data_IF_462273669759
#
_entry.id   IF_462273669759
#
_cell.length_a   1.000
_cell.length_b   1.000
_cell.length_c   1.000
_cell.angle_alpha   90.00
_cell.angle_beta   90.00
_cell.angle_gamma   90.00
#
_symmetry.space_group_name_H-M   'P 1'
#
loop_
_entity.id
_entity.type
_entity.pdbx_description
1 polymer ?
#
# COMPACT_ATOMS: atom_id res chain seq x y z
N UNK A 1 -22.20 -9.32 -10.30
CA UNK A 1 -22.87 -10.39 -9.87
C UNK A 1 -24.07 -10.89 -10.65
N UNK A 2 -25.29 -10.09 -10.87
CA UNK A 2 -26.32 -10.85 -11.46
C UNK A 2 -25.69 -11.44 -13.22
N UNK A 3 -24.77 -10.56 -13.61
CA UNK A 3 -24.47 -11.47 -15.30
C UNK A 3 -24.05 -12.88 -14.58
N UNK A 4 -23.19 -11.98 -14.05
CA UNK A 4 -22.43 -13.93 -13.62
C UNK A 4 -23.52 -15.50 -12.83
N UNK A 5 -25.03 -14.76 -12.20
CA UNK A 5 -25.67 -15.61 -11.25
C UNK A 5 -27.02 -15.59 -12.38
N UNK A 6 -27.15 -14.70 -12.96
CA UNK A 6 -28.52 -15.05 -14.15
C UNK A 6 -28.44 -15.68 -15.19
N UNK A 7 -26.94 -15.41 -15.84
CA UNK A 7 -26.93 -15.45 -16.84
C UNK A 7 -25.53 -16.98 -17.65
N UNK A 8 -26.35 -17.63 -18.35
CA UNK A 8 -25.58 -18.92 -18.49
C UNK A 8 -24.06 -17.99 -19.75
N UNK A 9 -22.98 -17.86 -19.50
CA UNK A 9 -22.02 -17.88 -20.03
C UNK A 9 -20.85 -18.64 -20.32
N UNK A 10 -20.52 -18.47 -21.68
CA UNK A 10 -19.21 -19.49 -21.72
C UNK A 10 -17.82 -19.24 -21.12
N UNK A 11 -16.88 -20.12 -21.05
CA UNK A 11 -15.77 -19.80 -20.23
C UNK A 11 -15.23 -18.71 -20.48
N UNK A 12 -15.21 -18.18 -22.00
CA UNK A 12 -14.05 -17.19 -22.27
C UNK A 12 -15.04 -15.83 -22.11
N UNK A 13 -16.24 -15.99 -21.95
CA UNK A 13 -16.90 -14.69 -21.86
C UNK A 13 -16.80 -14.49 -19.88
N UNK A 14 -16.60 -15.70 -19.05
CA UNK A 14 -16.21 -15.49 -17.81
C UNK A 14 -15.40 -15.10 -17.47
N UNK A 15 -14.29 -15.33 -18.68
CA UNK A 15 -12.75 -14.98 -18.19
C UNK A 15 -12.81 -13.37 -18.72
N UNK A 16 -13.53 -13.07 -19.83
CA UNK A 16 -13.16 -11.28 -20.27
C UNK A 16 -14.18 -10.80 -19.04
N UNK A 17 -15.06 -11.19 -18.49
CA UNK A 17 -15.83 -10.54 -17.67
C UNK A 17 -14.83 -10.46 -16.22
N UNK A 18 -13.96 -11.27 -15.93
CA UNK A 18 -13.32 -11.29 -14.70
C UNK A 18 -12.13 -10.16 -14.56
N UNK A 19 -11.20 -10.30 -16.16
CA UNK A 19 -10.53 -9.32 -16.59
C UNK A 19 -11.17 -8.10 -16.44
N UNK A 20 -12.53 -7.85 -16.91
CA UNK A 20 -13.04 -6.36 -16.83
C UNK A 20 -13.05 -6.05 -15.22
N UNK A 21 -13.78 -6.74 -14.79
CA UNK A 21 -14.11 -6.67 -13.27
C UNK A 21 -12.62 -6.32 -12.59
N UNK A 22 -11.22 -6.90 -12.51
CA UNK A 22 -9.88 -6.68 -11.84
C UNK A 22 -9.54 -5.66 -12.76
N UNK A 23 -9.60 -5.52 -14.00
CA UNK A 23 -9.44 -3.78 -13.86
C UNK A 23 -10.01 -2.38 -13.45
N UNK A 24 -11.51 -2.91 -13.36
CA UNK A 24 -12.48 -1.89 -12.72
C UNK A 24 -11.93 -1.75 -11.39
N UNK A 25 -12.22 -2.58 -10.97
CA UNK A 25 -11.64 -2.85 -8.85
C UNK A 25 -9.97 -2.28 -8.14
N UNK A 26 -9.42 -2.30 -9.74
CA UNK A 26 -8.25 -1.79 -9.45
C UNK A 26 -7.73 -0.10 -9.58
N UNK A 27 -8.50 0.36 -10.66
CA UNK A 27 -8.73 1.55 -10.85
C UNK A 27 -9.79 2.47 -9.75
N UNK A 28 -10.68 1.17 -9.10
CA UNK A 28 -11.73 2.03 -7.68
C UNK A 28 -10.75 1.99 -7.09
N UNK A 29 -9.51 1.52 -6.76
CA UNK A 29 -9.20 0.93 -5.13
C UNK A 29 -8.10 2.37 -4.91
N UNK A 30 -7.40 2.92 -6.52
CA UNK A 30 -6.44 4.09 -6.54
C UNK A 30 -7.56 5.40 -6.54
N UNK A 31 -8.77 5.28 -6.87
CA UNK A 31 -9.50 6.36 -6.85
C UNK A 31 -10.15 6.42 -5.12
N UNK A 32 -9.69 5.72 -4.56
CA UNK A 32 -10.38 5.27 -3.27
C UNK A 32 -9.31 5.74 -2.44
N UNK A 33 -7.93 5.13 -2.34
CA UNK A 33 -6.85 5.71 -2.17
C UNK A 33 -6.61 6.88 -2.06
N UNK A 34 -6.66 8.01 -2.82
CA UNK A 34 -6.56 9.42 -3.04
C UNK A 34 -7.70 10.06 -2.09
N UNK A 35 -8.54 9.95 -2.21
CA UNK A 35 -9.70 9.98 -1.31
C UNK A 35 -9.97 9.75 0.62
N UNK A 36 -9.40 9.10 0.23
CA UNK A 36 -8.91 8.28 1.77
C UNK A 36 -8.17 9.41 2.30
N UNK A 37 -7.30 9.90 1.49
CA UNK A 37 -6.28 10.50 2.41
C UNK A 37 -6.44 12.69 2.80
N UNK A 38 -7.91 12.57 1.69
CA UNK A 38 -8.55 14.16 1.90
C UNK A 38 -8.56 14.72 3.12
N UNK A 39 -8.31 15.92 3.50
CA UNK A 39 -8.50 16.35 4.94
C UNK A 39 -10.19 16.49 4.89
N UNK A 40 -10.78 16.91 3.74
CA UNK A 40 -12.20 16.95 3.88
C UNK A 40 -13.38 15.54 3.95
N UNK A 41 -14.21 15.35 5.37
CA UNK A 41 -14.65 14.08 5.80
C UNK A 41 -15.56 13.71 4.58
N UNK A 42 -16.09 14.58 3.95
CA UNK A 42 -16.83 13.56 2.47
C UNK A 42 -15.66 13.24 1.79
N UNK A 43 -14.64 13.60 1.47
CA UNK A 43 -13.74 13.03 0.37
C UNK A 43 -13.62 11.56 1.32
N UNK A 44 -12.76 11.57 2.29
CA UNK A 44 -13.11 10.12 3.16
C UNK A 44 -13.69 9.31 3.03
N UNK A 45 -15.26 9.94 3.61
CA UNK A 45 -16.66 9.12 2.96
C UNK A 45 -16.89 8.32 1.87
N UNK A 46 -16.08 9.02 0.95
CA UNK A 46 -16.23 8.57 -0.68
C UNK A 46 -15.83 7.28 -0.87
N UNK A 47 -14.13 7.63 -0.48
CA UNK A 47 -12.75 6.75 -0.11
C UNK A 47 -13.38 5.36 0.43
N UNK A 48 -13.93 5.68 1.44
CA UNK A 48 -14.32 4.08 2.59
C UNK A 48 -15.84 3.54 1.97
N UNK A 49 -16.76 4.36 0.89
CA UNK A 49 -17.83 3.79 0.41
C UNK A 49 -17.01 2.81 -0.37
N UNK A 50 -15.84 3.58 -1.00
CA UNK A 50 -15.67 3.06 -2.50
C UNK A 50 -14.33 1.33 -2.41
N UNK A 51 -14.04 1.53 -1.18
CA UNK A 51 -13.28 0.47 -0.07
C UNK A 51 -13.48 -0.25 -0.04
N UNK A 52 -15.03 -0.34 0.32
CA UNK A 52 -16.56 -1.19 0.77
C UNK A 52 -16.77 -2.74 -0.49
N UNK A 53 -16.76 -2.05 -1.24
CA UNK A 53 -17.13 -3.21 -2.23
C UNK A 53 -15.71 -4.43 -2.43
N UNK A 54 -14.46 -3.72 -2.54
CA UNK A 54 -13.46 -4.21 -2.59
C UNK A 54 -12.18 -4.78 -1.98
N UNK A 55 -13.74 -4.27 -0.40
CA UNK A 55 -13.00 -5.11 0.96
C UNK A 55 -11.51 -4.71 1.52
N UNK A 56 -11.26 -3.34 1.04
CA UNK A 56 -9.46 -3.02 1.44
C UNK A 56 -9.78 -1.13 2.14
N UNK A 57 -11.11 -1.34 3.13
CA UNK A 57 -11.06 -0.11 4.14
C UNK A 57 -10.12 -0.17 5.21
N UNK A 58 -9.48 -1.38 5.17
CA UNK A 58 -8.41 -1.37 6.44
C UNK A 58 -7.43 -0.59 5.95
N UNK A 59 -7.17 -0.17 4.50
CA UNK A 59 -5.80 0.60 3.89
C UNK A 59 -6.11 2.05 4.09
N UNK A 60 -7.65 2.50 4.66
CA UNK A 60 -7.76 4.08 5.26
C UNK A 60 -6.58 4.13 6.43
N UNK A 61 -6.82 3.00 7.10
CA UNK A 61 -5.98 3.08 8.89
C UNK A 61 -4.68 3.33 8.57
N UNK A 62 -4.48 1.89 8.24
CA UNK A 62 -2.76 1.66 7.60
C UNK A 62 -2.15 2.99 6.74
N UNK A 63 -3.07 3.05 5.91
CA UNK A 63 -2.27 3.98 5.07
C UNK A 63 -1.97 5.34 5.52
N UNK A 64 -2.87 6.30 6.29
CA UNK A 64 -2.99 7.56 6.96
C UNK A 64 -2.06 7.88 8.13
N UNK A 65 -2.11 6.10 8.87
CA UNK A 65 -1.64 6.21 10.19
C UNK A 65 -0.22 5.49 10.21
N UNK A 66 0.27 4.87 9.67
CA UNK A 66 1.30 4.00 9.80
C UNK A 66 2.12 4.15 8.22
N UNK A 67 1.55 4.23 7.17
CA UNK A 67 2.92 4.28 6.18
C UNK A 67 3.30 5.35 5.83
N UNK A 68 2.34 6.37 5.52
CA UNK A 68 3.16 7.88 5.27
C UNK A 68 4.36 8.28 6.47
N UNK A 69 3.70 7.69 7.81
CA UNK A 69 4.96 8.01 8.96
C UNK A 69 5.97 7.44 8.47
N UNK A 70 5.65 6.13 8.34
CA UNK A 70 7.36 4.93 8.43
C UNK A 70 7.71 4.81 7.21
N UNK A 71 7.03 4.99 6.09
CA UNK A 71 7.76 4.68 4.70
C UNK A 71 9.58 4.97 4.75
N UNK A 72 9.92 4.09 3.67
CA UNK A 72 10.94 3.63 4.11
C UNK A 72 12.14 3.29 5.30
N UNK A 73 11.10 2.25 6.09
CA UNK A 73 11.88 1.88 7.07
C UNK A 73 11.13 0.43 7.94
N UNK A 74 12.53 0.19 8.35
CA UNK A 74 11.58 -1.90 8.37
C UNK A 74 10.21 -1.50 9.44
N UNK A 75 9.57 -0.46 9.62
CA UNK A 75 8.45 -0.46 10.61
C UNK A 75 7.30 -0.05 9.64
N UNK A 76 7.18 0.01 8.25
CA UNK A 76 6.44 0.06 6.91
C UNK A 76 5.95 -1.59 6.63
N UNK A 77 5.16 -2.43 6.61
CA UNK A 77 5.02 -3.25 6.24
C UNK A 77 5.21 -3.19 4.42
N UNK A 78 4.51 -1.89 3.46
CA UNK A 78 4.73 -1.72 2.34
C UNK A 78 6.08 -1.74 1.59
N UNK A 79 7.21 -1.54 2.93
CA UNK A 79 8.60 -1.05 2.64
C UNK A 79 9.23 -2.37 2.14
N UNK A 80 9.74 -2.77 0.61
CA UNK A 80 10.35 -4.09 0.30
C UNK A 80 11.65 -3.88 0.41
N UNK A 81 12.09 -5.07 0.62
CA UNK A 81 13.88 -4.94 1.22
C UNK A 81 14.41 -5.18 -0.39
N UNK A 82 15.77 -4.55 -0.60
CA UNK A 82 16.52 -4.99 -1.62
C UNK A 82 16.73 -6.70 -1.45
N UNK A 83 16.86 -7.51 -2.47
CA UNK A 83 16.79 -8.64 -2.49
C UNK A 83 15.44 -9.93 -2.16
N UNK A 84 14.73 -8.81 -1.69
CA UNK A 84 13.00 -9.27 -1.30
C UNK A 84 12.50 -10.09 -2.61
N UNK A 85 12.07 -11.24 -2.64
CA UNK A 85 10.89 -12.19 -3.54
C UNK A 85 9.81 -11.68 -3.12
N UNK A 86 9.19 -10.93 -4.79
CA UNK A 86 7.60 -10.43 -4.40
C UNK A 86 6.27 -10.85 -3.36
N UNK A 87 6.81 -12.38 -3.78
CA UNK A 87 5.34 -13.55 -3.28
C UNK A 87 5.43 -13.23 -1.75
N UNK A 88 6.39 -13.63 -1.17
CA UNK A 88 6.64 -13.37 0.24
C UNK A 88 6.25 -11.93 0.48
N UNK A 89 6.84 -11.08 -0.01
CA UNK A 89 6.87 -9.80 -0.11
C UNK A 89 4.75 -9.43 -0.02
N UNK A 90 4.44 -9.61 -1.24
CA UNK A 90 2.90 -9.60 -1.05
C UNK A 90 2.07 -10.08 0.06
N UNK A 91 2.54 -11.31 0.35
CA UNK A 91 1.68 -11.89 1.89
C UNK A 91 1.93 -11.74 3.08
N UNK A 92 3.66 -11.02 3.44
CA UNK A 92 3.55 -10.32 4.38
C UNK A 92 2.80 -8.70 4.36
N UNK A 93 3.50 -8.37 3.07
CA UNK A 93 2.62 -6.98 3.17
C UNK A 93 0.47 -6.68 3.58
N UNK A 94 0.23 -7.61 2.98
CA UNK A 94 -1.02 -7.22 2.96
C UNK A 94 -1.60 -8.08 4.48
N UNK A 95 -0.83 -8.98 5.08
CA UNK A 95 -1.39 -9.44 6.30
C UNK A 95 -0.78 -8.01 7.34
N UNK A 96 0.08 -7.79 7.32
CA UNK A 96 0.74 -6.70 8.45
C UNK A 96 -0.08 -5.04 8.41
N UNK A 97 0.07 -5.36 7.26
CA UNK A 97 -1.14 -4.01 6.66
C UNK A 97 -2.27 -4.09 8.05
N UNK A 98 -2.92 -5.17 7.70
CA UNK A 98 -4.43 -5.33 8.27
C UNK A 98 -4.11 -5.34 10.01
N UNK A 99 -3.37 -5.85 10.30
CA UNK A 99 -2.90 -5.96 11.91
C UNK A 99 -2.64 -4.57 12.23
N UNK A 100 -1.16 -4.09 11.56
CA UNK A 100 -1.34 -2.36 12.01
C UNK A 100 -2.65 -1.70 12.38
N UNK A 101 -3.50 -1.93 11.31
CA UNK A 101 -4.72 -1.13 11.28
C UNK A 101 -5.55 -1.40 12.15
N UNK A 102 -5.06 -2.51 12.90
CA UNK A 102 -6.06 -2.98 14.05
C UNK A 102 -5.43 -2.38 15.34
N UNK A 103 -4.34 -2.37 15.19
CA UNK A 103 -3.23 -1.76 16.60
C UNK A 103 -3.69 -0.60 16.68
N UNK A 104 -3.69 0.29 15.63
CA UNK A 104 -3.66 1.33 15.71
C UNK A 104 -5.22 2.49 16.34
N UNK A 105 -6.14 1.70 15.78
CA UNK A 105 -7.72 1.67 16.19
C UNK A 105 -7.52 1.22 17.91
N UNK A 106 -7.05 0.11 17.83
CA UNK A 106 -6.99 -0.85 19.05
C UNK A 106 -6.71 0.43 20.29
N UNK A 107 -5.34 0.50 19.98
CA UNK A 107 -4.79 1.54 20.87
C UNK A 107 -5.26 2.92 21.22
N UNK A 108 -6.18 3.53 20.19
CA UNK A 108 -6.59 5.00 20.32
C UNK A 108 -7.93 4.51 20.88
N UNK A 109 -8.49 3.18 20.71
CA UNK A 109 -9.77 2.90 21.76
C UNK A 109 -8.76 2.73 23.25
N UNK A 110 -8.12 2.08 23.47
CA UNK A 110 -7.33 2.24 25.25
C UNK A 110 -7.37 3.26 25.22
N UNK A 111 -6.51 4.26 24.74
CA UNK A 111 -6.64 5.49 25.44
C UNK A 111 -7.69 6.28 25.63
N UNK A 112 -8.49 6.55 24.79
CA UNK A 112 -9.83 6.66 24.86
C UNK A 112 -10.49 6.58 25.96
N UNK A 113 -10.21 5.14 26.58
CA UNK A 113 -10.52 4.85 28.03
C UNK A 113 -12.01 4.11 27.43
N UNK A 114 -12.05 3.56 25.91
CA UNK A 114 -12.80 3.06 25.13
C UNK A 114 -12.50 1.36 24.95
N UNK A 115 -13.76 0.25 24.84
CA UNK A 115 -13.57 -0.60 23.94
C UNK A 115 -13.06 -0.70 22.66
N UNK A 116 -11.95 -2.06 22.36
CA UNK A 116 -11.65 -2.37 21.03
C UNK A 116 -12.91 -2.11 19.96
N UNK A 117 -13.50 -3.09 20.41
CA UNK A 117 -15.04 -3.20 20.17
C UNK A 117 -16.09 -1.83 20.36
N UNK A 118 -15.85 -1.24 20.36
CA UNK A 118 -16.85 0.43 20.43
C UNK A 118 -17.11 0.96 18.61
N UNK A 119 -18.37 1.69 18.32
CA UNK A 119 -18.67 1.82 17.44
C UNK A 119 -17.85 2.79 16.33
N UNK A 120 -17.14 3.67 17.52
CA UNK A 120 -16.14 4.57 17.40
C UNK A 120 -15.03 4.40 16.69
N UNK A 121 -15.07 2.69 16.88
CA UNK A 121 -13.36 1.92 16.01
C UNK A 121 -13.93 2.08 14.93
N UNK A 122 -13.12 2.63 14.09
CA UNK A 122 -13.03 2.86 12.31
C UNK A 122 -13.19 0.86 11.71
N UNK A 123 -12.30 0.26 12.13
CA UNK A 123 -12.55 -0.98 12.40
C UNK A 123 -13.28 -1.69 12.58
N UNK A 124 -14.16 -1.50 13.46
CA UNK A 124 -15.21 -2.03 13.92
C UNK A 124 -15.95 -1.53 12.61
N UNK A 125 -16.41 -0.54 12.40
CA UNK A 125 -17.16 0.28 11.48
C UNK A 125 -16.91 -0.85 10.33
N UNK A 126 -15.86 -0.46 9.24
CA UNK A 126 -15.75 -1.48 7.90
C UNK A 126 -16.15 -2.16 7.84
N UNK A 127 -15.99 -3.15 9.24
CA UNK A 127 -16.03 -4.92 9.17
C UNK A 127 -17.61 -4.79 8.62
N UNK A 128 -18.27 -3.85 9.51
CA UNK A 128 -19.87 -3.90 9.47
C UNK A 128 -20.44 -3.38 8.32
N UNK A 129 -19.93 -2.61 7.70
CA UNK A 129 -20.20 -2.00 6.43
C UNK A 129 -19.61 -3.21 5.20
N UNK A 130 -18.68 -3.59 5.26
CA UNK A 130 -18.32 -4.54 4.50
C UNK A 130 -19.34 -5.84 4.65
N UNK A 131 -19.41 -6.42 5.70
CA UNK A 131 -20.91 -7.49 6.22
C UNK A 131 -22.13 -7.29 5.72
N UNK A 132 -22.52 -5.77 6.01
CA UNK A 132 -23.74 -5.40 5.45
C UNK A 132 -23.91 -5.49 3.68
N UNK A 133 -22.76 -5.20 2.97
CA UNK A 133 -22.19 -5.25 1.42
C UNK A 133 -22.52 -6.25 1.12
N UNK A 134 -21.53 -7.90 1.52
CA UNK A 134 -22.05 -9.14 1.22
C UNK A 134 -23.32 -9.77 1.68
N UNK A 135 -23.96 -9.39 2.81
CA UNK A 135 -25.20 -9.92 2.92
C UNK A 135 -26.07 -9.39 1.67
N UNK A 136 -26.31 -7.82 1.21
CA UNK A 136 -26.57 -7.63 0.53
C UNK A 136 -26.59 -8.59 -0.83
N UNK A 137 -25.30 -8.75 -1.50
CA UNK A 137 -24.73 -9.15 -2.50
C UNK A 137 -25.60 -10.85 -2.51
N UNK A 138 -25.26 -11.20 -1.53
CA UNK A 138 -25.75 -12.62 -1.29
C UNK A 138 -27.45 -12.68 -1.25
N UNK A 139 -28.11 -12.12 -0.55
CA UNK A 139 -29.69 -11.44 -0.77
C UNK A 139 -30.36 -11.67 -1.68
N UNK A 140 -29.19 -10.59 -3.04
CA UNK A 140 -29.93 -10.34 -3.90
C UNK A 140 -29.51 -11.60 -5.34
N UNK A 141 -28.07 -12.13 -5.17
CA UNK A 141 -27.38 -12.92 -6.44
C UNK A 141 -27.67 -14.18 -5.88
N UNK A 142 -27.75 -14.53 -4.58
CA UNK A 142 -27.46 -16.26 -3.92
C UNK A 142 -26.04 -16.06 -3.51
N UNK A 143 -25.50 -17.44 -3.13
CA UNK A 143 -24.25 -17.61 -2.68
C UNK A 143 -23.05 -17.77 -3.50
N UNK A 144 -22.87 -16.89 -4.96
CA UNK A 144 -22.19 -17.74 -5.55
C UNK A 144 -21.60 -15.62 -5.76
N UNK A 145 -22.39 -14.73 -5.08
CA UNK A 145 -21.61 -13.85 -4.88
C UNK A 145 -20.33 -13.78 -4.37
N UNK A 146 -20.17 -14.48 -3.29
CA UNK A 146 -18.87 -15.21 -2.09
C UNK A 146 -17.87 -14.73 -2.94
N UNK A 147 -17.73 -16.22 -4.05
CA UNK A 147 -16.31 -15.99 -4.58
C UNK A 147 -16.01 -14.93 -5.16
N UNK A 148 -17.08 -14.44 -5.77
CA UNK A 148 -16.78 -13.00 -6.69
C UNK A 148 -16.51 -11.49 -5.96
N UNK A 149 -17.14 -11.28 -4.57
CA UNK A 149 -17.08 -10.86 -3.83
C UNK A 149 -14.93 -11.21 -3.29
N UNK A 150 -14.65 -12.15 -3.40
CA UNK A 150 -13.08 -12.95 -3.18
C UNK A 150 -12.43 -12.36 -4.11
N UNK A 151 -12.90 -12.25 -5.30
CA UNK A 151 -11.95 -11.69 -6.89
C UNK A 151 -12.03 -10.39 -6.94
N UNK A 152 -12.93 -9.72 -6.03
CA UNK A 152 -13.39 -8.48 -5.96
C UNK A 152 -11.92 -7.94 -4.91
N UNK A 153 -11.76 -8.57 -3.98
CA UNK A 153 -10.88 -8.26 -2.88
C UNK A 153 -9.40 -8.59 -3.38
N UNK A 154 -9.35 -9.87 -3.63
CA UNK A 154 -7.82 -10.16 -3.53
C UNK A 154 -7.50 -9.70 -5.17
N UNK A 155 -7.92 -9.14 -6.38
CA UNK A 155 -7.06 -8.32 -7.41
C UNK A 155 -6.52 -7.36 -6.98
N UNK A 156 -7.17 -6.39 -6.74
CA UNK A 156 -6.85 -4.97 -6.48
C UNK A 156 -5.89 -4.58 -4.93
N UNK A 157 -6.22 -6.15 -3.84
CA UNK A 157 -5.09 -5.99 -2.82
C UNK A 157 -3.86 -6.79 -3.15
N UNK A 158 -3.62 -7.37 -4.28
CA UNK A 158 -2.69 -8.25 -5.02
C UNK A 158 -1.61 -7.13 -6.07
N UNK A 159 -2.27 -6.03 -6.60
CA UNK A 159 -2.04 -5.22 -7.32
C UNK A 159 -1.31 -4.15 -6.70
N UNK A 160 -2.17 -3.77 -5.52
CA UNK A 160 -1.34 -2.72 -4.58
C UNK A 160 -0.16 -3.24 -3.73
N UNK A 161 -0.57 -4.26 -3.67
CA UNK A 161 1.14 -5.10 -3.12
C UNK A 161 2.34 -5.27 -4.31
N UNK A 162 2.14 -5.15 -5.17
CA UNK A 162 2.89 -5.26 -6.33
C UNK A 162 3.36 -3.91 -6.78
N UNK A 163 2.25 -2.89 -6.55
CA UNK A 163 2.80 -1.60 -6.70
C UNK A 163 3.70 -1.02 -5.01
N UNK A 164 3.19 -1.35 -4.58
CA UNK A 164 3.83 -1.38 -2.83
C UNK A 164 5.39 -1.33 -3.07
N UNK A 165 5.66 -2.92 -3.95
CA UNK A 165 6.64 -2.88 -3.80
C UNK A 165 7.78 -2.78 -4.99
N UNK A 166 7.05 -1.92 -5.69
CA UNK A 166 7.85 -1.45 -6.99
C UNK A 166 8.52 -0.14 -6.54
N UNK A 167 7.48 0.59 -5.79
CA UNK A 167 7.64 2.06 -5.14
C UNK A 167 8.66 2.23 -3.94
N UNK A 168 8.66 1.05 -3.20
CA UNK A 168 9.34 0.93 -2.22
C UNK A 168 10.75 0.29 -2.00
N UNK A 169 11.09 -0.17 -3.25
CA UNK A 169 12.04 -1.59 -3.34
C UNK A 169 13.26 -0.72 -2.98
N UNK A 170 14.00 -1.29 -1.82
CA UNK A 170 15.32 -1.11 -1.79
C UNK A 170 15.85 -0.01 -1.15
N UNK A 171 14.40 0.94 -0.52
CA UNK A 171 14.75 2.71 -0.33
C UNK A 171 15.21 2.46 1.27
N UNK A 172 15.77 3.33 2.07
CA UNK A 172 15.71 3.43 3.47
C UNK A 172 16.30 4.74 3.59
N UNK A 173 15.61 5.07 4.54
CA UNK A 173 15.57 6.45 6.00
C UNK A 173 16.88 5.79 6.67
N UNK A 174 17.73 7.25 7.03
CA UNK A 174 18.59 7.42 7.92
C UNK A 174 17.76 7.11 9.40
N UNK A 175 18.10 5.78 9.90
CA UNK A 175 17.88 6.13 11.78
C UNK A 175 18.58 7.35 12.39
N UNK A 176 18.25 8.43 13.16
CA UNK A 176 18.83 9.53 13.81
C UNK A 176 19.24 8.78 15.34
N UNK A 177 20.16 9.69 16.00
CA UNK A 177 20.88 9.44 17.28
C UNK A 177 19.66 9.37 18.23
N UNK A 178 18.83 9.86 18.64
CA UNK A 178 17.56 9.69 19.11
C UNK A 178 16.77 8.64 18.85
N UNK A 179 16.76 7.28 17.70
CA UNK A 179 16.03 6.30 17.38
C UNK A 179 15.27 6.93 16.28
N UNK A 180 14.51 7.56 16.40
CA UNK A 180 13.66 8.18 15.08
C UNK A 180 14.40 7.68 14.00
N UNK A 181 13.42 8.40 12.77
CA UNK A 181 13.86 8.41 10.83
C UNK A 181 14.11 9.44 10.81
N UNK A 182 14.69 10.15 9.77
CA UNK A 182 14.74 11.41 9.05
C UNK A 182 13.60 11.36 8.36
N UNK A 183 13.19 12.77 7.83
CA UNK A 183 11.78 12.77 7.24
C UNK A 183 11.75 12.04 6.30
N UNK A 184 10.79 11.70 5.12
CA UNK A 184 10.56 11.44 4.12
C UNK A 184 11.15 12.65 3.10
N UNK A 185 11.37 12.19 1.89
CA UNK A 185 11.92 13.12 0.83
C UNK A 185 12.03 12.10 -0.15
N UNK A 186 11.57 12.89 -1.46
CA UNK A 186 11.62 12.18 -2.45
C UNK A 186 12.54 11.35 -3.05
N UNK A 187 13.66 10.93 -2.89
CA UNK A 187 14.54 9.49 -2.94
C UNK A 187 13.74 8.51 -2.24
N UNK A 188 12.92 8.56 -1.25
CA UNK A 188 12.92 7.58 -0.23
C UNK A 188 11.46 6.51 -0.97
N UNK A 189 11.13 7.19 -1.99
CA UNK A 189 10.08 6.33 -3.30
C UNK A 189 10.30 6.57 -4.87
N UNK A 190 9.79 5.31 -5.74
CA UNK A 190 10.21 5.10 -7.27
C UNK A 190 9.57 5.87 -7.75
N UNK A 191 9.40 6.69 -8.53
CA UNK A 191 8.45 7.45 -9.40
C UNK A 191 8.00 6.75 -10.79
N UNK A 192 7.24 6.84 -11.40
CA UNK A 192 6.89 6.95 -13.22
C UNK A 192 6.09 8.14 -13.60
N UNK A 193 6.96 8.75 -14.69
CA UNK A 193 5.90 9.89 -15.47
C UNK A 193 5.51 9.40 -16.68
N UNK A 194 5.08 8.42 -17.02
CA UNK A 194 4.43 7.81 -18.35
C UNK A 194 3.28 8.29 -18.08
N UNK A 195 2.61 9.11 -19.13
CA UNK A 195 0.57 9.30 -19.06
C UNK A 195 0.04 8.82 -18.98
N UNK A 196 -0.06 7.29 -19.94
CA UNK A 196 -1.09 6.44 -19.56
C UNK A 196 -0.77 5.39 -18.14
N UNK A 197 -0.03 5.60 -17.62
CA UNK A 197 0.45 5.11 -16.24
C UNK A 197 -0.46 6.27 -15.21
N UNK A 198 -0.30 7.16 -15.30
CA UNK A 198 -0.47 8.30 -14.58
C UNK A 198 -2.03 8.65 -14.63
N UNK A 199 -2.66 8.46 -16.20
CA UNK A 199 -3.88 8.18 -16.20
C UNK A 199 -4.89 7.14 -15.18
N UNK A 200 -4.03 6.28 -16.14
CA UNK A 200 -4.69 4.91 -14.69
C UNK A 200 -4.88 5.22 -13.21
N UNK A 201 -3.87 5.76 -13.10
CA UNK A 201 -3.05 5.05 -11.60
C UNK A 201 -3.44 6.62 -10.67
N UNK A 202 -4.23 7.40 -11.08
CA UNK A 202 -4.76 8.54 -10.99
C UNK A 202 -2.87 9.74 -10.63
N UNK A 203 -2.23 9.75 -11.21
CA UNK A 203 -1.16 10.10 -11.04
C UNK A 203 -0.35 10.14 -10.07
N UNK A 204 -0.87 8.88 -9.17
CA UNK A 204 -0.14 8.49 -7.98
C UNK A 204 0.99 7.77 -7.94
N UNK A 205 1.55 7.39 -9.59
CA UNK A 205 2.92 7.02 -10.00
C UNK A 205 3.45 7.96 -10.10
N UNK A 206 3.83 9.66 -9.63
CA UNK A 206 4.31 10.64 -9.03
C UNK A 206 4.60 10.18 -7.34
N UNK A 207 5.19 8.86 -7.00
CA UNK A 207 4.57 8.47 -5.60
C UNK A 207 5.73 9.17 -4.71
N UNK A 208 7.05 9.91 -5.16
CA UNK A 208 8.17 10.45 -3.97
C UNK A 208 7.45 11.97 -3.64
N UNK A 209 6.47 12.43 -4.72
CA UNK A 209 6.25 13.59 -4.33
C UNK A 209 4.42 13.47 -3.26
N UNK A 210 3.77 12.57 -3.74
CA UNK A 210 3.04 12.13 -2.64
C UNK A 210 3.53 11.41 -1.39
N UNK A 211 4.45 11.11 -1.30
CA UNK A 211 5.09 10.74 0.40
C UNK A 211 5.60 12.14 0.99
N UNK A 212 6.59 12.61 0.07
CA UNK A 212 7.26 13.84 0.50
C UNK A 212 6.07 14.95 1.19
N UNK A 213 5.03 15.19 0.27
CA UNK A 213 4.37 16.53 0.36
C UNK A 213 2.85 15.49 0.69
N UNK A 214 2.31 15.17 1.88
CA UNK A 214 1.27 14.32 2.40
C UNK A 214 0.16 15.95 2.56
N UNK A 215 -0.71 15.61 1.54
CA UNK A 215 -2.43 16.52 1.38
C UNK A 215 -2.38 16.86 0.07
N UNK A 216 -1.21 17.06 -0.70
CA UNK A 216 -0.87 17.63 -2.02
C UNK A 216 -2.24 16.55 -3.00
N UNK A 217 -3.15 17.41 -3.67
CA UNK A 217 -4.09 16.55 -4.44
C UNK A 217 -3.36 15.95 -5.50
N UNK A 218 -4.07 14.61 -5.79
CA UNK A 218 -3.27 14.07 -6.80
C UNK A 218 -3.12 14.64 -8.20
N UNK A 219 -4.55 15.16 -8.70
CA UNK A 219 -3.61 16.11 -9.77
C UNK A 219 -2.76 16.75 -10.06
N UNK A 220 -2.09 17.62 -9.10
CA UNK A 220 -1.17 18.71 -9.19
C UNK A 220 0.08 17.63 -8.70
N UNK A 221 0.29 16.34 -7.95
CA UNK A 221 1.45 15.61 -8.08
C UNK A 221 2.51 15.62 -9.05
N UNK A 222 3.83 15.98 -8.51
CA UNK A 222 4.99 16.65 -9.39
C UNK A 222 6.13 15.39 -9.19
N UNK A 223 6.73 15.39 -10.79
CA UNK A 223 7.63 14.68 -11.03
C UNK A 223 8.79 15.29 -10.03
N UNK A 224 9.11 14.35 -9.46
CA UNK A 224 10.20 15.34 -8.54
C UNK A 224 11.78 14.79 -9.23
N UNK A 225 12.56 16.03 -9.07
CA UNK A 225 13.93 15.37 -9.96
C UNK A 225 14.98 14.43 -9.50
N UNK A 226 15.00 14.78 -8.21
CA UNK A 226 15.57 13.80 -6.92
C UNK A 226 14.74 12.36 -6.64
N UNK A 227 13.84 12.13 -7.18
CA UNK A 227 13.35 10.57 -7.16
C UNK A 227 14.09 9.80 -7.93
N UNK A 228 14.39 8.47 -7.50
CA UNK A 228 14.25 7.46 -8.29
C UNK A 228 13.56 7.24 -9.27
N UNK A 229 13.63 6.75 -10.53
CA UNK A 229 12.47 6.60 -11.48
C UNK A 229 12.67 5.07 -11.67
N UNK A 230 11.56 4.36 -12.37
CA UNK A 230 11.34 3.35 -12.54
C UNK A 230 11.47 2.89 -14.31
N UNK A 231 12.47 2.15 -14.50
CA UNK A 231 13.61 2.29 -15.50
C UNK A 231 12.57 2.35 -17.25
N UNK A 232 11.39 1.36 -17.01
CA UNK A 232 10.02 1.22 -18.19
C UNK A 232 9.04 2.00 -17.85
N UNK A 233 8.66 2.97 -16.75
CA UNK A 233 7.25 2.58 -16.15
C UNK A 233 6.58 2.06 -15.61
N UNK A 234 5.55 2.38 -14.89
CA UNK A 234 4.67 1.48 -13.89
C UNK A 234 4.37 0.21 -14.61
N UNK A 235 3.54 0.39 -15.79
CA UNK A 235 2.91 -1.29 -16.27
C UNK A 235 3.88 -1.88 -16.85
N UNK A 236 4.91 -1.54 -17.39
CA UNK A 236 5.68 -2.55 -17.76
C UNK A 236 6.97 -3.63 -16.40
N UNK A 237 6.85 -2.55 -15.66
CA UNK A 237 7.67 -2.61 -14.33
C UNK A 237 6.98 -3.94 -13.69
N UNK A 238 5.33 -3.81 -13.19
CA UNK A 238 4.57 -4.83 -13.09
C UNK A 238 4.71 -5.90 -13.34
N UNK A 239 4.73 -6.41 -14.70
CA UNK A 239 5.35 -7.73 -15.07
C UNK A 239 6.61 -8.14 -14.93
N UNK A 240 7.67 -7.11 -15.29
CA UNK A 240 8.68 -7.48 -14.60
C UNK A 240 9.14 -7.94 -12.95
N UNK A 241 8.50 -7.43 -12.24
CA UNK A 241 8.59 -7.59 -10.39
C UNK A 241 7.60 -9.08 -10.11
N UNK A 242 6.58 -9.57 -11.17
CA UNK A 242 6.10 -10.90 -11.16
C UNK A 242 7.27 -12.15 -11.55
N UNK A 243 8.96 -11.30 -12.28
CA UNK A 243 9.51 -12.12 -12.26
C UNK A 243 10.40 -12.22 -11.80
N UNK A 244 10.88 -12.52 -10.50
CA UNK A 244 12.12 -12.42 -9.68
C UNK A 244 13.50 -11.91 -10.21
N UNK A 245 14.17 -13.35 -11.03
CA UNK A 245 15.40 -13.00 -11.64
C UNK A 245 15.31 -11.45 -12.47
N UNK A 246 14.20 -11.45 -13.54
CA UNK A 246 14.14 -10.16 -14.03
C UNK A 246 14.12 -8.82 -13.23
N UNK A 247 13.39 -8.63 -12.48
CA UNK A 247 13.41 -7.49 -11.68
C UNK A 247 14.70 -7.52 -11.21
N UNK A 248 15.53 -8.41 -10.02
CA UNK A 248 16.61 -8.16 -9.69
C UNK A 248 17.46 -7.84 -10.54
N UNK A 249 17.58 -8.46 -11.88
CA UNK A 249 18.47 -8.23 -12.75
C UNK A 249 18.82 -6.95 -13.41
N UNK A 250 17.28 -5.98 -13.17
CA UNK A 250 16.70 -4.80 -13.70
C UNK A 250 17.15 -3.70 -12.89
N UNK A 251 16.80 -3.79 -11.50
CA UNK A 251 16.74 -3.14 -10.47
C UNK A 251 17.53 -2.81 -9.42
N UNK A 252 18.51 -3.92 -9.48
CA UNK A 252 19.72 -4.40 -8.61
C UNK A 252 20.82 -3.41 -8.95
N UNK A 253 21.71 -3.21 -10.68
CA UNK A 253 22.28 -2.14 -10.66
C UNK A 253 21.75 -0.82 -10.56
N UNK A 254 20.70 -0.27 -10.51
CA UNK A 254 19.77 0.68 -10.42
C UNK A 254 19.88 1.66 -8.79
N UNK A 255 19.57 0.48 -8.31
CA UNK A 255 19.10 0.47 -6.33
C UNK A 255 20.73 0.69 -6.08
N UNK A 256 21.28 0.04 -6.37
CA UNK A 256 23.26 0.12 -6.13
C UNK A 256 23.57 1.63 -6.24
N UNK A 257 22.94 2.43 -7.59
CA UNK A 257 23.66 3.53 -7.55
C UNK A 257 23.26 4.83 -6.53
N UNK A 258 22.09 4.19 -6.38
CA UNK A 258 21.27 5.12 -5.38
C UNK A 258 22.14 4.91 -3.59
N UNK A 259 22.59 3.56 -3.60
CA UNK A 259 23.24 3.56 -2.42
C UNK A 259 25.00 4.30 -2.37
N UNK A 260 25.53 4.38 -3.59
CA UNK A 260 26.79 4.58 -4.06
C UNK A 260 26.78 6.00 -3.74
N UNK A 261 26.05 7.04 -3.97
CA UNK A 261 25.45 8.55 -3.74
C UNK A 261 25.05 8.55 -2.81
N UNK A 262 25.14 7.92 -1.09
CA UNK A 262 24.48 7.90 -0.05
C UNK A 262 23.01 8.56 0.24
N UNK A 263 22.20 8.74 -0.98
CA UNK A 263 21.27 9.55 -1.08
C UNK A 263 20.35 8.79 -0.09
N UNK A 264 20.12 7.49 0.23
CA UNK A 264 19.31 6.61 1.15
C UNK A 264 20.27 5.34 1.32
N UNK A 265 19.54 4.74 2.92
CA UNK A 265 20.28 3.60 3.09
C UNK A 265 20.04 2.34 2.32
N UNK A 266 20.71 1.02 2.62
CA UNK A 266 20.12 0.48 1.99
C UNK A 266 19.36 -0.48 2.93
N UNK A 267 18.29 -0.55 2.75
CA UNK A 267 17.09 -1.62 2.95
C UNK A 267 17.02 -3.41 2.41
N UNK A 268 17.82 -3.88 3.14
CA UNK A 268 17.84 -5.49 2.10
C UNK A 268 17.97 -6.47 3.16
N UNK A 269 17.32 -7.56 2.54
CA UNK A 269 17.63 -8.73 3.34
C UNK A 269 18.58 -9.53 3.72
N UNK A 270 19.01 -10.16 4.80
CA UNK A 270 20.16 -10.53 4.89
C UNK A 270 21.38 -11.14 3.93
N UNK A 271 22.13 -10.90 3.66
CA UNK A 271 23.13 -11.27 2.66
C UNK A 271 22.69 -11.30 1.12
N UNK A 272 21.78 -10.70 1.03
CA UNK A 272 21.40 -10.07 -0.40
C UNK A 272 22.48 -9.26 -1.19
N UNK A 273 22.85 -8.07 -0.66
CA UNK A 273 23.61 -6.98 -0.81
C UNK A 273 25.22 -7.81 -0.79
N UNK A 274 25.58 -6.72 -2.08
CA UNK A 274 27.09 -6.47 -2.40
C UNK A 274 28.01 -6.11 -1.12
N UNK A 275 28.88 -7.18 -1.09
CA UNK A 275 29.83 -6.69 0.63
C UNK A 275 30.06 -5.35 0.65
N UNK A 276 30.45 -4.35 -0.41
CA UNK A 276 30.76 -3.18 -0.22
C UNK A 276 29.86 -2.32 0.51
N UNK A 277 28.43 -2.90 0.51
CA UNK A 277 27.29 -1.95 1.05
C UNK A 277 27.19 -2.46 2.29
N UNK A 278 27.50 -3.82 3.02
CA UNK A 278 26.94 -3.94 4.02
C UNK A 278 27.24 -3.13 5.25
N UNK A 279 28.30 -2.41 5.40
CA UNK A 279 28.73 -1.54 6.40
C UNK A 279 27.58 -0.39 6.68
N UNK A 280 27.36 0.05 5.44
CA UNK A 280 25.58 0.75 5.22
C UNK A 280 24.40 0.49 5.95
N UNK A 281 24.13 -0.82 5.83
CA UNK A 281 23.44 -1.19 6.87
C UNK A 281 23.05 -0.95 8.00
N UNK A 282 22.09 -0.50 8.99
CA UNK A 282 21.97 0.07 9.97
C UNK A 282 21.67 -1.24 10.60
N UNK A 283 21.91 -1.54 12.20
CA UNK A 283 21.57 -2.54 13.25
C UNK A 283 20.36 -3.05 13.05
N UNK A 284 20.24 -3.81 12.98
CA UNK A 284 18.84 -4.95 13.24
C UNK A 284 18.20 -4.64 11.73
N UNK A 285 18.08 -3.71 10.49
CA UNK A 285 18.13 -3.91 9.77
C UNK A 285 17.73 -5.20 8.94
N UNK A 286 16.34 -5.81 8.35
CA UNK A 286 16.66 -6.53 7.72
C UNK A 286 16.40 -7.81 8.02
N UNK A 287 16.29 -8.10 9.08
CA UNK A 287 15.51 -8.85 10.14
C UNK A 287 13.99 -8.76 9.71
N UNK A 288 13.06 -9.45 10.17
CA UNK A 288 11.55 -9.61 10.52
C UNK A 288 10.76 -8.52 11.37
N UNK A 289 10.24 -7.50 11.34
CA UNK A 289 10.24 -6.73 12.78
C UNK A 289 9.43 -7.39 13.65
N UNK A 290 10.02 -7.53 14.90
CA UNK A 290 9.43 -8.46 16.10
C UNK A 290 7.89 -8.07 16.12
N UNK A 291 7.49 -7.82 17.26
CA UNK A 291 5.94 -7.54 17.68
C UNK A 291 5.78 -6.03 17.62
N UNK A 292 4.60 -5.43 17.27
CA UNK A 292 4.15 -4.53 17.08
C UNK A 292 4.97 -3.21 16.45
N UNK A 293 5.01 -3.10 15.06
CA UNK A 293 5.29 -2.05 14.38
C UNK A 293 5.34 0.08 14.64
N UNK A 294 3.35 -0.33 15.05
CA UNK A 294 2.63 0.74 15.81
C UNK A 294 3.45 1.23 16.75
N UNK A 295 3.94 2.57 16.63
CA UNK A 295 4.48 3.48 17.51
C UNK A 295 3.74 4.88 17.98
N UNK A 296 3.77 5.79 18.91
CA UNK A 296 3.20 7.02 19.11
C UNK A 296 3.20 8.11 18.46
N UNK A 297 4.09 7.88 16.85
CA UNK A 297 3.96 8.79 16.20
C UNK A 297 2.95 8.63 15.35
N UNK A 298 2.42 7.32 15.44
CA UNK A 298 1.11 6.36 14.53
C UNK A 298 0.22 6.85 14.91
N UNK A 299 -0.02 7.28 16.62
CA UNK A 299 -1.31 7.26 17.54
C UNK A 299 -1.57 8.76 17.24
N UNK A 300 -0.50 9.64 17.31
CA UNK A 300 -0.55 11.27 16.99
C UNK A 300 -0.97 11.55 16.61
N UNK A 301 -1.14 11.07 14.71
CA UNK A 301 -1.58 11.52 13.58
C UNK A 301 -2.96 10.76 13.34
N UNK A 302 -3.66 9.56 14.11
CA UNK A 302 -4.69 9.22 14.15
C UNK A 302 -5.84 9.89 15.11
N UNK A 303 -5.16 10.43 16.26
CA UNK A 303 -5.47 11.53 16.72
C UNK A 303 -6.31 12.84 16.53
N UNK A 304 -4.79 13.17 16.02
CA UNK A 304 -5.25 14.45 15.33
C UNK A 304 -6.31 14.24 14.35
N UNK A 305 -6.47 13.22 13.33
CA UNK A 305 -7.59 13.50 12.70
C UNK A 305 -9.23 12.93 13.71
N UNK A 306 -9.06 12.37 14.42
CA UNK A 306 -10.29 11.62 15.49
C UNK A 306 -10.50 12.92 16.02
N UNK A 307 -9.85 14.46 16.04
CA UNK A 307 -10.13 15.55 16.68
C UNK A 307 -10.69 16.62 15.85
N UNK A 308 -10.63 16.30 14.02
CA UNK A 308 -10.97 17.58 13.34
C UNK A 308 -12.77 16.80 12.72
#
# INVERSE_FOLDING_TARGET
HWVLTQTALTGWEIAGFLISLTLATGFLATVAHELCHHPQPLDRLIGDLLFVPIFMCDFHVYHNFMHHTHVATPNDPASARYGEKIYPFMLRSIIRKTQSAWQIEKMRMERNGQSTWHPSNLMVRFIAMQAIWVVLLVSLFGLWSIPICFVQYAFPRLLLAVADYLEHYGLGRRQLEDGSYEKVRPNHAWDDSTMVSSMLFCQIDRHSDHHANVGRPYQILRVMDEAPRLPHGYLTMILIALIPPLWRRRMHPIVEAYYDTGSVVPYAVPGALPEKYAAMVPEGWGQNPGESPVDESSLAVAEKEASS
#
